data_IF_715993512640
#
_entry.id   IF_715993512640
#
_cell.length_a   1.000
_cell.length_b   1.000
_cell.length_c   1.000
_cell.angle_alpha   90.00
_cell.angle_beta   90.00
_cell.angle_gamma   90.00
#
_symmetry.space_group_name_H-M   'P 1'
#
loop_
_entity.id
_entity.type
_entity.pdbx_description
1 polymer ?
#
# COMPACT_ATOMS: atom_id res chain seq x y z
N UNK A 1 -1.50 -5.48 -4.50
CA UNK A 1 -0.31 -3.95 -4.23
C UNK A 1 -1.27 -2.86 -4.80
N UNK A 2 -0.46 -1.56 -4.07
CA UNK A 2 -1.12 -0.35 -4.68
C UNK A 2 0.25 0.80 -4.43
N UNK A 3 -0.12 1.83 -5.58
CA UNK A 3 1.26 2.79 -5.19
C UNK A 3 0.43 3.67 -4.38
N UNK A 4 1.83 4.00 -3.52
CA UNK A 4 1.10 5.33 -1.94
C UNK A 4 2.58 5.81 -2.18
N UNK A 5 1.99 7.07 -2.47
CA UNK A 5 2.95 8.39 -2.19
C UNK A 5 3.14 9.20 -0.46
N UNK A 6 4.29 8.72 0.21
CA UNK A 6 4.83 8.92 1.56
C UNK A 6 5.56 10.47 1.11
N UNK A 7 4.93 10.90 2.40
CA UNK A 7 5.58 12.32 2.44
C UNK A 7 6.93 12.63 3.38
N UNK A 8 7.88 13.31 3.37
CA UNK A 8 8.77 13.76 4.38
C UNK A 8 8.75 14.12 5.71
N UNK A 9 7.71 15.01 5.80
CA UNK A 9 7.30 15.42 6.79
C UNK A 9 5.43 15.31 7.02
N UNK A 10 5.37 14.11 8.24
CA UNK A 10 3.63 14.00 8.58
C UNK A 10 3.47 15.53 9.41
N UNK A 11 2.05 16.28 8.59
CA UNK A 11 1.47 17.11 9.02
C UNK A 11 0.42 16.37 9.87
N UNK A 12 0.37 16.73 11.51
CA UNK A 12 -0.68 15.90 12.02
C UNK A 12 -2.25 16.11 11.30
N UNK A 13 -3.73 15.29 11.57
CA UNK A 13 -4.36 15.46 11.30
C UNK A 13 -4.73 16.74 11.45
N UNK A 14 -6.37 17.68 11.42
CA UNK A 14 -6.94 18.61 11.85
C UNK A 14 -7.45 18.60 13.32
N UNK A 15 -7.40 16.92 14.19
CA UNK A 15 -8.26 16.74 15.11
C UNK A 15 -6.38 16.65 16.10
N UNK A 16 -5.47 16.12 15.60
CA UNK A 16 -4.37 15.97 16.13
C UNK A 16 -3.11 17.51 16.18
N UNK A 17 -3.78 18.42 15.63
CA UNK A 17 -3.17 19.58 16.15
C UNK A 17 -4.27 20.68 16.69
N UNK A 18 -5.36 19.91 17.30
CA UNK A 18 -6.13 21.02 17.85
C UNK A 18 -5.50 21.16 19.61
N UNK A 19 -5.39 22.20 19.64
CA UNK A 19 -4.89 22.89 20.98
C UNK A 19 -5.85 23.63 21.48
N UNK A 20 -6.09 23.33 23.20
CA UNK A 20 -6.96 24.50 23.89
C UNK A 20 -6.08 25.91 23.92
N UNK A 21 -6.34 26.61 24.08
CA UNK A 21 -6.04 28.10 24.27
C UNK A 21 -7.20 28.76 24.49
N UNK A 22 -6.56 29.74 25.21
CA UNK A 22 -7.17 30.99 25.99
C UNK A 22 -8.20 32.13 25.40
N UNK A 23 -9.05 32.67 25.60
CA UNK A 23 -10.37 33.58 24.83
C UNK A 23 -9.57 34.32 24.54
N UNK A 24 -9.89 34.43 23.11
CA UNK A 24 -8.46 35.50 22.76
C UNK A 24 -7.29 35.03 21.82
N UNK A 25 -6.53 34.38 22.36
CA UNK A 25 -5.28 34.04 21.39
C UNK A 25 -5.71 33.34 20.74
N UNK A 26 -4.96 33.72 19.07
CA UNK A 26 -4.61 32.79 17.95
C UNK A 26 -4.87 31.24 18.20
N UNK A 27 -5.08 30.33 17.21
CA UNK A 27 -5.46 28.91 17.36
C UNK A 27 -3.42 28.75 17.07
N UNK A 28 -2.74 27.50 17.31
CA UNK A 28 -1.29 27.31 16.61
C UNK A 28 -1.50 26.99 15.38
N UNK A 29 -0.57 28.05 14.51
CA UNK A 29 -0.05 27.97 13.23
C UNK A 29 0.54 26.97 12.82
N UNK A 30 -0.26 26.02 11.95
CA UNK A 30 0.22 24.67 11.02
C UNK A 30 0.84 25.06 10.20
N UNK A 31 2.05 24.69 10.21
CA UNK A 31 2.67 24.80 8.59
C UNK A 31 1.97 24.60 7.57
N UNK A 32 1.34 25.10 6.09
CA UNK A 32 1.00 23.72 5.04
C UNK A 32 1.71 23.10 4.25
N UNK A 33 1.15 21.66 3.94
CA UNK A 33 1.80 21.03 3.31
C UNK A 33 2.29 22.07 1.93
N UNK A 34 4.02 21.90 1.32
CA UNK A 34 4.16 22.55 -0.27
C UNK A 34 3.73 21.35 -1.05
N UNK A 35 2.59 21.83 -2.09
CA UNK A 35 2.19 21.31 -2.90
C UNK A 35 3.28 20.76 -3.27
N UNK A 36 4.19 20.69 -4.05
CA UNK A 36 5.72 20.50 -4.55
C UNK A 36 6.29 19.50 -3.97
N UNK A 37 6.70 19.72 -2.42
CA UNK A 37 7.18 18.77 -1.44
C UNK A 37 7.59 18.03 -2.20
N UNK A 38 8.40 16.73 -2.12
CA UNK A 38 8.81 15.75 -2.95
C UNK A 38 8.27 14.76 -2.23
N UNK A 39 7.91 13.82 -2.99
CA UNK A 39 6.60 12.61 -2.17
C UNK A 39 6.98 11.14 -3.04
N UNK A 40 8.15 10.15 -2.12
CA UNK A 40 8.35 9.31 -3.04
C UNK A 40 7.31 8.24 -3.02
N UNK A 41 7.35 7.46 -4.09
CA UNK A 41 6.31 6.60 -4.48
C UNK A 41 7.26 4.99 -3.92
N UNK A 42 6.46 4.78 -3.46
CA UNK A 42 6.51 2.89 -2.94
C UNK A 42 5.68 1.97 -3.15
N UNK A 43 6.28 0.87 -3.42
CA UNK A 43 5.38 -0.36 -4.39
C UNK A 43 5.89 -1.22 -3.17
N UNK A 44 4.77 -1.33 -2.71
CA UNK A 44 4.51 -2.27 -1.95
C UNK A 44 4.07 -3.75 -1.36
N UNK A 45 4.59 -4.66 -1.89
CA UNK A 45 3.87 -6.39 -1.80
C UNK A 45 4.21 -7.01 -0.60
N UNK A 46 2.73 -7.94 -0.07
CA UNK A 46 2.76 -8.50 1.23
C UNK A 46 2.05 -9.53 0.90
N UNK A 47 2.23 -10.68 1.91
CA UNK A 47 1.21 -12.02 2.14
C UNK A 47 1.20 -11.91 4.05
N UNK A 48 0.41 -13.14 4.03
CA UNK A 48 -0.02 -13.36 5.09
C UNK A 48 0.84 -13.75 6.01
N UNK A 49 2.25 -13.78 5.87
CA UNK A 49 3.26 -14.53 6.47
C UNK A 49 4.60 -13.06 6.57
N UNK A 50 3.84 -11.99 5.94
CA UNK A 50 5.02 -10.63 5.73
C UNK A 50 5.41 -10.05 4.88
N UNK A 51 6.13 -9.10 4.82
CA UNK A 51 6.52 -8.58 3.58
C UNK A 51 7.38 -9.16 2.20
N UNK A 52 6.86 -9.10 0.83
CA UNK A 52 7.77 -9.69 -0.05
C UNK A 52 8.55 -8.85 -0.79
N UNK A 53 7.94 -7.52 -0.98
CA UNK A 53 8.88 -6.25 -1.74
C UNK A 53 8.34 -4.86 -1.37
N UNK A 54 9.06 -3.74 -0.96
CA UNK A 54 9.18 -2.92 -0.50
C UNK A 54 10.11 -1.83 -1.19
N UNK A 55 9.52 -1.78 -2.78
CA UNK A 55 10.47 -0.71 -3.66
C UNK A 55 10.34 0.73 -3.65
N UNK A 56 11.15 1.42 -3.66
CA UNK A 56 10.85 2.66 -4.20
C UNK A 56 11.48 3.62 -5.41
N UNK A 57 10.28 4.29 -6.01
CA UNK A 57 10.60 4.65 -7.46
C UNK A 57 10.98 5.67 -7.19
N UNK A 58 12.32 5.95 -7.85
CA UNK A 58 12.87 7.31 -8.45
C UNK A 58 12.50 8.60 -8.09
N UNK A 59 12.62 9.66 -8.32
CA UNK A 59 12.02 11.40 -8.26
C UNK A 59 12.26 11.30 -9.84
N UNK A 60 11.23 11.76 -10.57
CA UNK A 60 10.58 12.06 -11.52
C UNK A 60 10.57 10.83 -12.35
N UNK A 61 10.82 9.49 -12.36
CA UNK A 61 10.57 8.42 -12.95
C UNK A 61 9.05 8.57 -12.58
N UNK A 62 8.59 7.63 -14.08
CA UNK A 62 6.83 7.49 -14.26
C UNK A 62 7.00 5.97 -14.32
N UNK A 63 5.84 5.43 -13.35
CA UNK A 63 5.55 4.07 -12.86
C UNK A 63 5.00 3.63 -14.84
N UNK A 64 5.35 2.82 -15.77
CA UNK A 64 4.98 2.32 -17.02
C UNK A 64 4.40 1.29 -16.51
N UNK A 65 3.64 0.13 -17.93
CA UNK A 65 3.67 -1.09 -17.62
C UNK A 65 5.02 -1.63 -17.69
N UNK A 66 6.42 -1.50 -18.49
CA UNK A 66 7.82 -1.75 -18.54
C UNK A 66 8.10 -1.90 -17.01
N UNK A 67 8.30 -0.04 -16.33
CA UNK A 67 8.47 0.16 -15.30
C UNK A 67 7.69 -1.54 -14.02
N UNK A 68 6.87 -1.84 -13.75
CA UNK A 68 6.01 -2.22 -13.46
C UNK A 68 6.71 -3.83 -13.57
N UNK A 69 6.45 -4.22 -14.49
CA UNK A 69 7.06 -5.50 -14.69
C UNK A 69 8.42 -6.04 -14.34
N UNK A 70 9.73 -4.83 -14.82
CA UNK A 70 10.60 -5.21 -14.45
C UNK A 70 11.31 -5.13 -12.96
N UNK A 71 10.72 -3.83 -12.30
CA UNK A 71 11.09 -3.61 -10.99
C UNK A 71 10.01 -3.93 -9.56
N UNK A 72 8.91 -4.20 -10.11
CA UNK A 72 8.12 -4.92 -9.63
C UNK A 72 8.10 -6.25 -9.09
N UNK A 73 6.74 -6.50 -10.29
CA UNK A 73 6.29 -7.85 -10.76
C UNK A 73 7.32 -9.06 -10.59
N UNK A 74 8.74 -8.95 -11.76
CA UNK A 74 9.35 -9.98 -11.63
C UNK A 74 10.19 -10.60 -10.15
N UNK A 75 10.48 -9.34 -9.40
CA UNK A 75 10.91 -9.54 -8.37
C UNK A 75 10.41 -10.34 -7.28
N UNK A 76 8.85 -9.50 -7.06
CA UNK A 76 7.93 -10.57 -6.34
C UNK A 76 7.93 -12.08 -6.87
N UNK A 77 7.69 -12.18 -8.01
CA UNK A 77 7.91 -13.29 -8.56
C UNK A 77 8.95 -14.43 -8.21
N UNK A 78 9.77 -13.89 -8.65
CA UNK A 78 11.16 -14.77 -8.17
C UNK A 78 11.18 -15.16 -6.76
N UNK A 79 11.08 -13.80 -5.79
CA UNK A 79 11.13 -14.07 -4.37
C UNK A 79 10.38 -14.64 -3.78
N UNK A 80 8.83 -15.13 -4.73
CA UNK A 80 7.68 -16.11 -3.90
C UNK A 80 8.30 -17.68 -4.25
N UNK A 81 8.65 -17.48 -5.74
CA UNK A 81 9.31 -18.83 -5.99
C UNK A 81 10.45 -19.25 -5.08
N UNK A 82 11.45 -18.78 -4.70
CA UNK A 82 12.37 -18.88 -3.95
C UNK A 82 11.85 -19.67 -2.21
N UNK A 83 11.09 -18.80 -2.47
CA UNK A 83 9.78 -19.36 -1.16
C UNK A 83 9.37 -20.12 -0.82
N UNK A 84 8.75 -20.40 -2.09
CA UNK A 84 7.62 -21.63 -2.17
C UNK A 84 8.37 -23.01 -3.60
N UNK A 85 9.33 -23.85 -3.34
CA UNK A 85 9.93 -24.38 -3.91
C UNK A 85 9.06 -25.56 -4.86
N UNK A 86 8.57 -26.06 -3.80
CA UNK A 86 7.63 -27.06 -3.99
C UNK A 86 6.50 -26.63 -5.06
N UNK A 87 5.34 -25.91 -4.42
CA UNK A 87 4.49 -25.35 -4.36
C UNK A 87 4.19 -24.07 -5.83
N UNK A 88 5.32 -23.97 -5.93
CA UNK A 88 5.35 -22.68 -6.77
C UNK A 88 4.79 -20.71 -7.07
N UNK A 89 4.30 -20.56 -7.85
CA UNK A 89 3.64 -19.26 -7.57
C UNK A 89 2.07 -19.40 -7.85
N UNK A 90 1.69 -20.59 -8.60
CA UNK A 90 0.37 -20.77 -9.11
C UNK A 90 -0.46 -21.41 -7.52
N UNK A 91 -0.22 -21.35 -6.22
CA UNK A 91 -0.97 -21.35 -4.90
C UNK A 91 -1.15 -19.64 -4.39
N UNK A 92 -0.26 -19.00 -5.21
CA UNK A 92 -0.49 -17.41 -4.79
C UNK A 92 -1.33 -17.01 -5.92
N UNK A 93 -2.53 -15.98 -5.53
CA UNK A 93 -3.01 -14.87 -6.13
C UNK A 93 -2.99 -13.58 -6.05
N UNK A 94 -2.45 -12.97 -6.89
CA UNK A 94 -2.02 -11.66 -7.22
C UNK A 94 -3.51 -10.21 -6.43
N UNK A 95 -3.34 -9.74 -5.80
CA UNK A 95 -4.32 -8.64 -5.55
C UNK A 95 -3.29 -7.45 -5.81
N UNK A 96 -3.98 -6.11 -7.15
CA UNK A 96 -3.92 -5.12 -7.39
C UNK A 96 -5.16 -4.41 -7.81
N UNK A 97 -4.86 -3.13 -7.31
CA UNK A 97 -5.97 -1.94 -7.84
C UNK A 97 -5.83 -2.02 -9.80
N UNK A 98 -6.86 -1.56 -10.32
CA UNK A 98 -7.03 -1.18 -11.69
C UNK A 98 -6.01 0.19 -12.36
N UNK A 99 -5.16 0.17 -11.65
CA UNK A 99 -4.15 1.44 -12.30
C UNK A 99 -4.09 1.13 -13.39
N UNK A 100 -3.94 2.41 -14.73
CA UNK A 100 -3.45 2.17 -15.79
C UNK A 100 -2.31 1.47 -16.25
N UNK A 101 -0.96 0.88 -15.38
CA UNK A 101 0.30 0.06 -15.90
C UNK A 101 -0.14 -1.32 -15.13
N UNK A 102 -1.21 -1.20 -14.22
CA UNK A 102 -1.21 -2.64 -14.37
C UNK A 102 -2.59 -3.48 -14.74
N UNK A 103 -3.53 -2.52 -15.93
CA UNK A 103 -3.88 -3.53 -16.83
C UNK A 103 -3.76 -3.57 -17.80
N UNK A 104 -2.67 -3.15 -18.12
CA UNK A 104 -2.24 -2.59 -19.72
C UNK A 104 -1.60 -4.13 -20.56
N UNK A 105 -2.32 -4.35 -21.34
CA UNK A 105 -2.37 -6.03 -22.02
C UNK A 105 -0.60 -6.25 -21.69
N UNK A 106 0.82 -6.01 -21.91
CA UNK A 106 1.72 -6.41 -21.86
C UNK A 106 2.01 -6.87 -20.43
N UNK A 107 1.05 -6.64 -19.00
CA UNK A 107 1.23 -6.96 -17.47
C UNK A 107 0.43 -8.22 -17.69
N UNK A 108 -0.49 -8.19 -18.48
CA UNK A 108 -1.83 -8.88 -18.25
C UNK A 108 -0.94 -10.34 -18.91
N UNK A 109 -0.43 -10.11 -20.39
CA UNK A 109 0.32 -11.61 -20.96
C UNK A 109 1.28 -12.12 -19.65
N UNK A 110 2.03 -11.08 -19.08
CA UNK A 110 3.62 -11.20 -18.90
C UNK A 110 2.98 -12.27 -17.56
N UNK A 111 1.91 -11.91 -16.47
CA UNK A 111 1.21 -12.56 -15.22
C UNK A 111 0.94 -13.87 -15.78
N UNK A 112 0.53 -13.98 -17.28
CA UNK A 112 -0.29 -15.26 -17.87
C UNK A 112 0.67 -16.31 -17.94
N UNK A 113 1.79 -15.49 -18.53
CA UNK A 113 3.07 -16.21 -19.15
C UNK A 113 3.85 -16.71 -17.49
N UNK A 114 3.74 -16.08 -16.42
CA UNK A 114 4.14 -16.65 -15.47
C UNK A 114 3.49 -18.08 -14.25
N UNK A 115 2.34 -17.47 -14.77
CA UNK A 115 0.95 -19.00 -14.40
C UNK A 115 0.34 -17.75 -13.11
N UNK A 116 0.86 -17.04 -12.99
CA UNK A 116 0.08 -15.79 -12.12
C UNK A 116 -1.31 -15.70 -12.33
N UNK A 117 -2.24 -16.13 -10.95
CA UNK A 117 -3.84 -16.05 -11.10
C UNK A 117 -3.83 -14.82 -10.41
N UNK A 118 -3.77 -13.52 -11.22
CA UNK A 118 -4.70 -12.00 -10.60
C UNK A 118 -6.32 -12.06 -10.15
N UNK A 119 -6.85 -11.60 -8.98
CA UNK A 119 -8.44 -11.32 -8.56
C UNK A 119 -8.36 -10.09 -8.75
N UNK A 120 -9.67 -10.23 -9.35
CA UNK A 120 -10.38 -9.31 -9.78
C UNK A 120 -10.07 -7.78 -8.85
N UNK A 121 -10.07 -7.23 -8.82
CA UNK A 121 -10.52 -5.73 -7.96
C UNK A 121 -11.50 -4.71 -8.39
N UNK A 122 -12.64 -3.84 -7.72
CA UNK A 122 -13.85 -3.19 -8.35
C UNK A 122 -12.95 -1.49 -8.16
N UNK A 123 -13.57 -1.34 -9.14
CA UNK A 123 -13.32 0.24 -9.33
C UNK A 123 -13.13 1.07 -7.78
N UNK A 124 -13.12 2.33 -7.39
CA UNK A 124 -13.14 3.17 -6.63
C UNK A 124 -13.28 2.15 -5.12
N UNK A 125 -12.64 1.03 -4.68
CA UNK A 125 -12.85 0.53 -4.12
C UNK A 125 -11.76 -0.01 -2.91
N UNK A 126 -10.79 1.41 -2.03
CA UNK A 126 -9.91 1.51 -1.14
C UNK A 126 -10.48 0.72 -0.33
N UNK A 127 -11.83 0.75 0.18
CA UNK A 127 -12.59 -0.10 1.34
C UNK A 127 -11.89 -1.53 1.21
N UNK A 128 -11.66 -2.47 -0.01
CA UNK A 128 -11.20 -3.51 -0.35
C UNK A 128 -9.86 -3.69 -0.82
N UNK A 129 -8.98 -2.61 -0.65
CA UNK A 129 -8.04 -3.32 -0.56
C UNK A 129 -7.06 -3.00 1.18
N UNK A 130 -6.20 -4.45 1.45
CA UNK A 130 -5.28 -4.34 2.21
C UNK A 130 -4.78 -3.26 2.46
N UNK A 131 -4.13 -2.57 1.30
CA UNK A 131 -3.09 -1.64 1.08
C UNK A 131 -3.53 -0.51 2.11
N UNK A 132 -4.58 0.50 1.22
CA UNK A 132 -5.39 1.23 1.66
C UNK A 132 -6.25 1.68 3.25
N UNK A 133 -6.74 0.46 3.23
CA UNK A 133 -7.78 0.68 4.62
C UNK A 133 -7.18 0.17 5.67
N UNK A 134 -5.51 -0.38 5.53
CA UNK A 134 -4.91 -0.82 6.80
C UNK A 134 -3.47 -0.46 6.50
N UNK A 135 -2.56 -0.29 5.37
CA UNK A 135 -1.12 -0.86 5.65
C UNK A 135 -0.16 0.72 5.59
N UNK A 136 -1.06 1.27 4.44
CA UNK A 136 -0.94 2.98 4.57
C UNK A 136 -0.91 3.78 5.55
N UNK A 137 -2.13 3.43 6.32
CA UNK A 137 -2.42 4.63 7.32
C UNK A 137 -1.21 3.49 8.91
N UNK A 138 -1.45 2.80 8.49
CA UNK A 138 -0.49 1.79 9.37
C UNK A 138 1.05 2.43 9.48
N UNK A 139 1.58 2.63 8.53
CA UNK A 139 2.97 3.43 8.38
C UNK A 139 3.02 4.38 9.00
N UNK A 140 1.97 5.41 7.91
CA UNK A 140 1.98 6.89 8.87
C UNK A 140 1.86 6.88 9.96
N UNK A 141 1.14 6.14 10.73
CA UNK A 141 1.34 6.31 12.49
C UNK A 141 2.57 6.39 12.91
N UNK A 142 3.24 5.33 12.78
CA UNK A 142 4.16 4.83 13.36
C UNK A 142 6.18 5.31 12.60
N UNK A 143 5.67 5.56 11.23
CA UNK A 143 6.99 6.04 11.04
C UNK A 143 6.68 8.29 11.02
N UNK A 144 7.94 8.02 11.52
CA UNK A 144 7.79 9.96 11.70
C UNK A 144 8.29 10.68 10.59
N UNK A 145 8.76 11.53 10.70
CA UNK A 145 9.11 12.81 9.72
C UNK A 145 10.62 12.26 9.38
N UNK A 146 10.63 12.30 7.87
CA UNK A 146 12.07 11.75 7.09
C UNK A 146 12.75 12.81 6.38
N UNK A 147 14.38 13.16 6.48
CA UNK A 147 14.61 13.83 6.08
C UNK A 147 14.75 14.21 4.36
N UNK A 148 14.56 12.44 3.65
CA UNK A 148 14.82 12.60 2.33
C UNK A 148 13.81 11.67 1.88
N UNK A 149 13.72 10.66 0.57
CA UNK A 149 13.48 9.75 -0.25
C UNK A 149 13.64 8.21 0.10
N UNK A 150 14.92 8.48 0.70
CA UNK A 150 16.24 6.86 0.89
C UNK A 150 15.70 6.91 2.63
N UNK A 151 15.69 7.88 3.37
CA UNK A 151 15.67 7.76 4.83
C UNK A 151 13.68 7.41 4.60
N UNK A 152 13.10 7.45 4.07
CA UNK A 152 11.22 7.27 3.94
C UNK A 152 11.51 5.61 3.47
N UNK A 153 12.63 5.21 2.65
CA UNK A 153 11.98 3.65 2.18
C UNK A 153 12.86 2.56 3.69
N UNK A 154 13.69 3.38 4.01
CA UNK A 154 14.27 2.67 4.99
C UNK A 154 13.72 2.46 5.93
N UNK A 155 13.03 3.36 6.69
CA UNK A 155 12.07 3.37 7.95
C UNK A 155 11.00 2.61 7.66
N UNK A 156 10.18 2.73 5.99
CA UNK A 156 9.39 1.91 6.04
C UNK A 156 9.80 0.08 6.18
N UNK A 157 10.55 -0.20 5.52
CA UNK A 157 11.73 -1.53 5.48
C UNK A 157 11.88 -1.84 6.79
N UNK A 158 11.88 -1.28 7.04
CA UNK A 158 12.40 -1.42 9.15
C UNK A 158 11.33 -1.70 9.67
N UNK A 159 10.01 -0.60 9.57
CA UNK A 159 8.96 -1.09 10.53
C UNK A 159 8.03 -1.91 9.82
N UNK A 160 7.68 -2.37 8.62
CA UNK A 160 6.99 -3.57 7.87
C UNK A 160 7.92 -4.80 8.35
N UNK A 161 9.30 -4.79 8.49
CA UNK A 161 10.11 -6.09 8.96
C UNK A 161 10.00 -6.57 10.39
N UNK A 162 9.36 -5.51 11.52
CA UNK A 162 9.06 -5.21 12.69
C UNK A 162 7.73 -5.79 13.17
N UNK A 163 7.04 -5.75 11.60
CA UNK A 163 5.58 -6.18 12.40
C UNK A 163 5.65 -7.71 12.59
N UNK A 164 4.40 -8.00 13.81
CA UNK A 164 4.18 -9.38 14.13
C UNK A 164 3.94 -10.00 12.08
N UNK A 165 4.01 -11.39 12.20
CA UNK A 165 3.29 -12.45 11.51
C UNK A 165 1.66 -12.09 11.97
N UNK A 166 0.75 -12.59 13.09
CA UNK A 166 0.27 -12.08 13.37
C UNK A 166 -1.01 -10.82 13.13
N UNK A 167 0.05 -9.74 12.48
CA UNK A 167 -0.97 -8.56 11.84
C UNK A 167 -1.39 -9.08 10.65
N UNK A 168 -0.25 -9.22 9.87
CA UNK A 168 -0.19 -9.78 8.60
C UNK A 168 -1.81 -10.73 8.39
N UNK A 169 -1.84 -11.73 8.73
CA UNK A 169 -3.00 -12.84 8.61
C UNK A 169 -3.77 -12.01 9.41
N UNK A 170 -3.99 -10.84 10.31
CA UNK A 170 -5.18 -10.40 10.62
C UNK A 170 -5.89 -9.39 9.50
N UNK A 171 -5.27 -8.83 9.08
CA UNK A 171 -5.64 -8.33 8.08
C UNK A 171 -6.37 -8.77 6.74
N UNK A 172 -5.92 -10.05 6.50
CA UNK A 172 -6.42 -10.99 5.67
C UNK A 172 -7.72 -11.50 5.76
N UNK A 173 -8.01 -11.93 7.37
CA UNK A 173 -8.93 -12.06 7.97
C UNK A 173 -10.11 -11.23 7.90
N UNK A 174 -9.41 -9.80 8.37
CA UNK A 174 -10.43 -8.98 8.07
C UNK A 174 -10.53 -8.29 6.65
N UNK A 175 -9.99 -8.97 5.52
CA UNK A 175 -10.37 -8.50 4.18
C UNK A 175 -11.18 -9.15 3.86
N UNK A 176 -11.44 -10.73 4.46
CA UNK A 176 -12.36 -11.42 3.99
C UNK A 176 -13.66 -10.60 4.34
N UNK A 177 -13.98 -10.23 6.02
CA UNK A 177 -15.20 -9.65 6.30
C UNK A 177 -15.12 -8.62 5.58
N UNK A 178 -14.49 -7.69 5.14
CA UNK A 178 -15.22 -6.46 4.37
C UNK A 178 -15.67 -6.63 2.81
N UNK A 179 -14.84 -8.11 2.43
CA UNK A 179 -15.66 -8.24 1.38
C UNK A 179 -17.37 -9.20 1.44
N UNK A 180 -17.55 -9.49 2.50
CA UNK A 180 -18.61 -10.31 2.76
C UNK A 180 -19.63 -9.13 3.07
N UNK A 181 -19.19 -8.13 4.18
CA UNK A 181 -20.07 -6.53 3.99
C UNK A 181 -20.40 -5.98 2.87
N UNK A 182 -19.43 -6.05 1.70
CA UNK A 182 -19.97 -5.08 0.61
C UNK A 182 -20.69 -6.33 -0.26
N UNK A 183 -20.88 -7.67 -0.55
CA UNK A 183 -21.71 -8.42 -1.04
C UNK A 183 -22.92 -8.60 0.10
N UNK A 184 -23.21 -8.04 1.18
CA UNK A 184 -24.34 -7.92 1.76
C UNK A 184 -25.03 -6.44 1.79
N UNK A 185 -23.96 -5.62 1.66
CA UNK A 185 -24.62 -4.07 0.95
C UNK A 185 -24.67 -4.15 -0.52
N UNK A 186 -24.59 -4.98 -0.88
CA UNK A 186 -25.24 -5.06 -2.48
C UNK A 186 -24.09 -3.90 -3.87
N UNK A 187 -22.84 -4.11 -3.24
CA UNK A 187 -21.82 -3.34 -3.59
C UNK A 187 -21.75 -1.93 -3.04
N UNK A 188 -22.60 -1.33 -2.44
CA UNK A 188 -22.68 0.12 -1.74
C UNK A 188 -21.25 0.20 -0.32
N UNK A 189 -20.53 1.11 0.11
CA UNK A 189 -20.26 1.55 0.77
C UNK A 189 -20.57 1.01 2.37
N UNK A 190 -19.71 0.26 2.97
CA UNK A 190 -20.21 -0.30 4.46
C UNK A 190 -19.48 0.06 5.54
N UNK A 191 -18.28 1.12 5.19
CA UNK A 191 -17.46 1.82 6.41
C UNK A 191 -18.55 2.95 8.13
N UNK A 192 -19.60 2.50 7.91
CA UNK A 192 -20.24 2.60 8.86
C UNK A 192 -20.58 1.63 9.21
N UNK A 193 -20.89 0.69 8.90
CA UNK A 193 -21.12 -0.49 9.67
C UNK A 193 -19.89 -1.76 10.54
N UNK A 194 -18.65 -0.85 9.86
CA UNK A 194 -17.60 -1.41 10.94
C UNK A 194 -16.79 -0.78 12.24
#
# INVERSE_FOLDING_TARGET
MMNHGFFHKQIGRKSSNAALVARGDPPPTVARRNRFAPRPLLCIYFKSTGPVLIHSVRRGQTMDHDYYINNCLQPVIDEVKKQQPSLGIQSIKLHHDNGKPHIHQTVINYLQSEGVTVMSHPPNSPDLSPCDFWLFDLIKQNIGDQDDSESIHEAVIKFMKSLKREEYRKTFDKWIERMHLCVSNHGDYFEHLM
#
